data_IF_354823537045
#
_entry.id   IF_354823537045
#
_cell.length_a   1.000
_cell.length_b   1.000
_cell.length_c   1.000
_cell.angle_alpha   90.00
_cell.angle_beta   90.00
_cell.angle_gamma   90.00
#
_symmetry.space_group_name_H-M   'P 1'
#
loop_
_entity.id
_entity.type
_entity.pdbx_description
1 polymer ?
#
# COMPACT_ATOMS: atom_id res chain seq x y z
N UNK A 1 -47.52 -19.41 29.56
CA UNK A 1 -46.28 -20.46 28.55
C UNK A 1 -46.75 -20.60 27.06
N UNK A 2 -45.82 -19.74 26.41
CA UNK A 2 -45.28 -20.20 24.69
C UNK A 2 -44.75 -20.68 24.24
N UNK A 3 -44.91 -21.64 22.83
CA UNK A 3 -43.98 -22.38 22.92
C UNK A 3 -42.44 -21.82 22.21
N UNK A 4 -41.94 -22.36 21.91
CA UNK A 4 -40.50 -21.84 21.06
C UNK A 4 -40.42 -22.30 19.81
N UNK A 5 -41.07 -21.44 18.33
CA UNK A 5 -40.75 -21.67 17.13
C UNK A 5 -39.42 -21.73 16.60
N UNK A 6 -38.79 -22.83 16.52
CA UNK A 6 -37.59 -23.50 16.14
C UNK A 6 -37.70 -22.62 14.52
N UNK A 7 -36.68 -21.29 14.34
CA UNK A 7 -36.40 -20.79 12.92
C UNK A 7 -35.67 -22.21 12.21
N UNK A 8 -36.28 -22.84 11.30
CA UNK A 8 -35.22 -23.31 10.49
C UNK A 8 -34.67 -22.18 9.48
N UNK A 9 -33.33 -22.06 9.99
CA UNK A 9 -32.11 -21.33 8.45
C UNK A 9 -32.09 -22.45 7.41
N UNK A 10 -32.86 -22.21 6.66
CA UNK A 10 -32.59 -22.81 5.36
C UNK A 10 -31.48 -22.20 4.29
N UNK A 11 -30.36 -22.88 4.32
CA UNK A 11 -28.97 -22.37 3.10
C UNK A 11 -29.70 -23.03 2.01
N UNK A 12 -30.37 -22.56 0.94
CA UNK A 12 -30.27 -22.70 -0.44
C UNK A 12 -29.31 -22.35 -1.36
N UNK A 13 -27.97 -23.33 -1.42
CA UNK A 13 -27.13 -23.32 -2.48
C UNK A 13 -27.34 -23.15 -3.95
N UNK A 14 -28.03 -21.87 -4.91
CA UNK A 14 -28.75 -22.01 -6.14
C UNK A 14 -27.20 -21.70 -6.96
N UNK A 15 -26.73 -22.74 -8.01
CA UNK A 15 -26.02 -22.26 -9.05
C UNK A 15 -26.04 -21.43 -9.82
N UNK A 16 -25.87 -19.79 -9.86
CA UNK A 16 -26.10 -18.83 -10.84
C UNK A 16 -25.29 -19.21 -12.30
N UNK A 17 -25.85 -19.81 -13.32
CA UNK A 17 -25.08 -19.80 -15.06
C UNK A 17 -24.85 -18.66 -15.64
N UNK A 18 -24.88 -17.66 -15.06
CA UNK A 18 -24.21 -16.99 -15.79
C UNK A 18 -23.03 -15.85 -15.30
N UNK A 19 -22.44 -15.92 -14.18
CA UNK A 19 -21.58 -15.09 -13.95
C UNK A 19 -20.34 -15.23 -12.73
N UNK A 20 -20.41 -16.75 -12.67
CA UNK A 20 -19.29 -17.33 -11.34
C UNK A 20 -19.52 -17.18 -10.08
N UNK A 21 -20.68 -16.08 -9.58
CA UNK A 21 -20.45 -15.68 -8.48
C UNK A 21 -21.45 -16.53 -7.53
N UNK A 22 -21.13 -16.96 -6.03
CA UNK A 22 -22.22 -17.62 -5.38
C UNK A 22 -22.96 -16.13 -4.66
N UNK A 23 -23.91 -16.21 -4.76
CA UNK A 23 -24.90 -15.67 -3.77
C UNK A 23 -25.05 -16.23 -3.22
N UNK A 24 -24.82 -15.98 -1.82
CA UNK A 24 -25.85 -16.49 -0.20
C UNK A 24 -27.07 -15.42 -0.09
N UNK A 25 -28.35 -16.36 -0.50
CA UNK A 25 -29.35 -15.81 -0.06
C UNK A 25 -29.36 -16.36 1.32
N UNK A 26 -30.14 -15.78 2.42
CA UNK A 26 -30.17 -16.03 3.56
C UNK A 26 -31.94 -15.51 3.35
N UNK A 27 -32.41 -16.68 4.13
CA UNK A 27 -33.81 -16.49 4.58
C UNK A 27 -33.90 -16.19 5.69
N UNK A 28 -34.89 -15.35 6.48
CA UNK A 28 -35.18 -15.43 7.52
C UNK A 28 -36.75 -15.07 7.37
N UNK A 29 -37.72 -15.89 7.56
CA UNK A 29 -39.50 -15.83 7.53
C UNK A 29 -39.26 -15.25 5.62
N UNK A 30 -40.30 -14.61 5.60
CA UNK A 30 -40.93 -14.11 4.56
C UNK A 30 -39.76 -12.38 3.71
N UNK A 31 -38.53 -12.55 4.33
CA UNK A 31 -37.56 -11.38 3.95
C UNK A 31 -36.29 -12.22 3.15
N UNK A 32 -36.43 -11.73 1.79
CA UNK A 32 -35.24 -12.11 1.43
C UNK A 32 -33.96 -10.81 1.44
N UNK A 33 -33.01 -10.93 1.86
CA UNK A 33 -32.03 -10.43 2.11
C UNK A 33 -31.36 -10.88 1.16
N UNK A 34 -30.73 -9.83 -0.04
CA UNK A 34 -29.51 -10.36 -0.69
C UNK A 34 -28.49 -9.13 0.27
N UNK A 35 -27.32 -10.23 0.26
CA UNK A 35 -26.39 -10.04 0.78
C UNK A 35 -24.91 -10.16 -0.69
N UNK A 36 -24.70 -8.65 -0.90
CA UNK A 36 -23.84 -8.91 -2.08
C UNK A 36 -22.36 -8.41 -1.83
N UNK A 37 -21.14 -9.73 -1.54
CA UNK A 37 -20.04 -8.88 -0.91
C UNK A 37 -19.34 -7.98 -1.61
N UNK A 38 -19.34 -6.87 -0.36
CA UNK A 38 -18.03 -5.67 -1.04
C UNK A 38 -17.69 -6.17 -1.83
N UNK A 39 -17.12 -5.30 -3.11
CA UNK A 39 -16.13 -5.70 -3.98
C UNK A 39 -14.95 -4.55 -3.48
N UNK A 40 -13.64 -5.63 -3.61
CA UNK A 40 -12.68 -5.33 -2.99
C UNK A 40 -11.92 -4.41 -4.46
N UNK A 41 -11.68 -3.24 -4.31
CA UNK A 41 -11.67 -2.03 -5.14
C UNK A 41 -9.97 -2.79 -5.29
N UNK A 42 -9.57 -3.31 -6.70
CA UNK A 42 -8.14 -3.17 -7.09
C UNK A 42 -8.22 -1.99 -7.49
N UNK A 43 -7.17 -1.28 -7.16
CA UNK A 43 -6.66 -0.54 -7.74
C UNK A 43 -6.19 -0.15 -9.57
N UNK A 44 -7.21 0.34 -10.49
CA UNK A 44 -6.94 0.29 -11.60
C UNK A 44 -5.44 0.94 -12.23
N UNK A 45 -5.58 0.25 -13.42
CA UNK A 45 -4.01 0.17 -14.15
C UNK A 45 -4.06 1.13 -15.21
N UNK A 46 -5.67 1.56 -15.75
CA UNK A 46 -5.99 2.27 -17.40
C UNK A 46 -5.47 4.12 -17.24
N UNK A 47 -4.51 3.80 -17.58
CA UNK A 47 -4.04 5.35 -18.25
C UNK A 47 -4.67 6.42 -18.84
N UNK A 48 -5.53 6.26 -19.64
CA UNK A 48 -6.38 6.81 -20.24
C UNK A 48 -7.73 7.95 -19.37
N UNK A 49 -8.26 6.93 -18.70
CA UNK A 49 -8.88 6.91 -17.35
C UNK A 49 -8.05 7.83 -16.24
N UNK A 50 -6.49 7.88 -16.04
CA UNK A 50 -5.89 8.68 -15.03
C UNK A 50 -5.36 9.81 -15.73
N UNK A 51 -5.34 10.16 -17.18
CA UNK A 51 -5.09 11.40 -18.23
C UNK A 51 -6.01 12.01 -18.12
N UNK A 52 -7.47 11.70 -18.63
CA UNK A 52 -8.88 12.27 -18.21
C UNK A 52 -8.79 13.05 -16.86
N UNK A 53 -8.44 12.65 -15.60
CA UNK A 53 -8.88 13.05 -14.61
C UNK A 53 -7.70 14.00 -13.97
N UNK A 54 -6.53 13.28 -14.44
CA UNK A 54 -5.00 14.22 -14.46
C UNK A 54 -5.60 16.11 -14.50
N UNK A 55 -6.04 15.58 -15.95
CA UNK A 55 -6.18 16.99 -16.84
C UNK A 55 -7.06 17.74 -16.18
N UNK A 56 -8.05 17.44 -15.21
CA UNK A 56 -9.68 17.70 -14.85
C UNK A 56 -9.12 18.17 -13.50
N UNK A 57 -8.04 17.72 -12.80
CA UNK A 57 -7.40 18.37 -11.66
C UNK A 57 -6.76 19.34 -11.34
N UNK A 58 -7.62 20.59 -10.53
CA UNK A 58 -7.11 22.07 -10.27
C UNK A 58 -5.80 22.39 -9.31
N UNK A 59 -5.78 21.40 -8.27
CA UNK A 59 -4.76 20.72 -7.38
C UNK A 59 -3.82 19.58 -7.56
N UNK A 60 -2.73 19.46 -7.36
CA UNK A 60 -2.12 18.62 -7.69
C UNK A 60 -0.64 18.48 -7.14
N UNK A 61 -0.61 17.44 -6.44
CA UNK A 61 0.70 16.59 -5.05
C UNK A 61 0.75 15.64 -5.63
N UNK A 62 1.98 16.08 -5.74
CA UNK A 62 3.07 14.91 -5.99
C UNK A 62 3.85 14.51 -4.27
N UNK A 63 3.47 13.31 -3.36
CA UNK A 63 4.63 12.74 -3.34
C UNK A 63 5.69 11.57 -3.22
N UNK A 64 6.67 12.21 -3.31
CA UNK A 64 7.85 11.23 -3.67
C UNK A 64 8.39 10.80 -2.83
N UNK A 65 9.18 9.88 -2.61
CA UNK A 65 10.25 9.45 -2.00
C UNK A 65 11.22 8.75 -2.38
N UNK A 66 12.61 7.96 -1.43
CA UNK A 66 13.59 7.50 -2.45
C UNK A 66 13.34 6.97 -3.65
N UNK A 67 12.54 5.97 -3.58
CA UNK A 67 12.47 5.14 -4.87
C UNK A 67 12.92 6.00 -6.11
N UNK A 68 12.43 7.14 -5.72
CA UNK A 68 12.36 8.21 -7.00
C UNK A 68 13.59 8.83 -7.60
N UNK A 69 14.35 8.76 -6.57
CA UNK A 69 16.27 8.74 -7.00
C UNK A 69 16.78 7.91 -6.94
N UNK A 70 16.19 6.72 -7.05
CA UNK A 70 16.75 5.34 -7.42
C UNK A 70 17.60 4.98 -8.54
N UNK A 71 16.67 5.49 -9.62
CA UNK A 71 17.02 5.52 -11.01
C UNK A 71 18.06 6.65 -11.43
N UNK A 72 18.29 7.34 -10.32
CA UNK A 72 19.87 8.40 -10.10
C UNK A 72 21.10 7.63 -9.56
N UNK A 73 20.62 6.39 -9.07
CA UNK A 73 22.23 5.63 -8.68
C UNK A 73 21.94 6.33 -7.27
N UNK A 74 20.95 6.87 -6.58
CA UNK A 74 20.60 7.21 -5.08
C UNK A 74 20.16 5.83 -4.02
N UNK A 75 21.73 5.83 -3.19
CA UNK A 75 20.75 4.45 -2.31
C UNK A 75 19.61 4.64 -1.88
N UNK A 76 18.88 3.74 -1.58
CA UNK A 76 17.62 3.87 -0.61
C UNK A 76 17.67 3.35 0.18
N UNK A 77 16.73 4.11 1.45
CA UNK A 77 16.56 3.77 2.46
C UNK A 77 16.72 2.64 3.09
N UNK A 78 16.08 1.70 2.07
CA UNK A 78 15.78 0.01 2.27
C UNK A 78 16.08 -0.60 1.14
N UNK A 79 16.47 -1.98 1.26
CA UNK A 79 16.42 -3.15 0.02
C UNK A 79 18.00 -2.67 -0.14
N UNK A 80 18.13 -3.32 -1.01
CA UNK A 80 20.00 -3.44 -1.08
C UNK A 80 20.96 -2.25 -0.69
N UNK A 81 20.07 -0.99 -1.41
CA UNK A 81 20.64 0.11 -1.35
C UNK A 81 20.76 0.66 0.62
N UNK A 82 20.24 0.09 0.95
CA UNK A 82 19.71 0.38 2.54
C UNK A 82 20.98 0.08 3.89
N UNK A 83 22.15 -0.33 3.13
CA UNK A 83 23.59 -0.51 3.96
C UNK A 83 24.39 -0.01 3.72
N UNK A 84 24.86 0.41 4.85
CA UNK A 84 26.41 1.47 4.78
C UNK A 84 27.24 0.56 5.22
N UNK A 85 28.10 0.29 5.19
CA UNK A 85 29.10 -0.95 5.70
C UNK A 85 28.45 -1.92 6.46
N UNK A 86 28.28 -2.10 7.72
CA UNK A 86 27.79 -3.07 8.55
C UNK A 86 26.37 -2.98 8.98
N UNK A 87 25.99 -1.25 9.08
CA UNK A 87 24.83 -0.52 9.32
C UNK A 87 23.44 -0.49 8.90
N UNK A 88 22.04 -0.64 9.17
CA UNK A 88 21.26 0.05 7.96
C UNK A 88 21.10 1.51 8.21
N UNK A 89 20.90 2.45 7.15
CA UNK A 89 20.57 3.59 7.66
C UNK A 89 19.30 4.18 8.79
N UNK A 90 18.76 3.22 8.38
CA UNK A 90 17.65 3.11 9.90
C UNK A 90 18.04 3.23 11.51
N UNK A 91 19.14 2.95 11.43
CA UNK A 91 20.02 2.73 12.72
C UNK A 91 20.64 3.48 13.10
N UNK A 92 21.52 4.21 11.96
CA UNK A 92 22.26 5.84 11.93
C UNK A 92 21.64 7.10 11.79
N UNK A 93 20.46 6.66 11.22
CA UNK A 93 19.50 7.98 11.81
C UNK A 93 18.34 7.86 12.67
N UNK A 94 18.99 7.71 14.05
CA UNK A 94 18.54 8.06 14.81
C UNK A 94 18.70 9.00 15.95
N UNK A 95 18.33 10.22 16.82
CA UNK A 95 19.08 10.89 17.93
C UNK A 95 19.57 9.83 18.65
N UNK A 96 19.20 8.65 19.27
CA UNK A 96 19.85 7.98 20.16
C UNK A 96 21.38 7.59 19.38
N UNK A 97 21.53 7.15 17.85
CA UNK A 97 22.78 6.63 17.81
C UNK A 97 23.58 7.79 17.74
N UNK A 98 23.28 9.04 16.95
CA UNK A 98 23.89 10.28 17.22
C UNK A 98 24.90 11.00 18.30
N UNK A 99 23.89 10.44 19.43
CA UNK A 99 24.22 10.63 20.96
C UNK A 99 25.57 10.24 21.50
N UNK A 100 25.18 8.44 21.11
CA UNK A 100 26.05 7.53 21.58
C UNK A 100 27.13 7.54 20.62
N UNK A 101 27.02 7.80 19.36
CA UNK A 101 28.43 8.01 18.37
C UNK A 101 28.23 8.90 17.24
N UNK A 102 28.49 10.25 17.59
CA UNK A 102 28.14 11.27 16.61
C UNK A 102 29.16 11.31 15.78
N UNK A 103 30.18 10.72 15.54
CA UNK A 103 31.63 10.65 14.61
C UNK A 103 31.29 9.63 13.60
N UNK A 104 30.60 8.85 13.58
CA UNK A 104 30.21 7.25 13.53
C UNK A 104 28.57 7.86 12.58
N UNK A 105 27.30 8.49 12.94
CA UNK A 105 26.94 9.33 12.24
C UNK A 105 27.34 10.54 11.00
N UNK A 106 28.69 11.06 11.58
CA UNK A 106 29.00 12.18 10.56
C UNK A 106 29.50 11.15 9.38
N UNK A 107 29.87 10.19 9.77
CA UNK A 107 30.88 9.69 8.71
C UNK A 107 30.12 8.72 7.40
N UNK A 108 28.56 8.63 8.02
CA UNK A 108 27.78 7.74 7.47
C UNK A 108 27.19 8.90 6.81
N UNK A 109 26.78 10.12 7.43
CA UNK A 109 26.05 11.47 6.13
C UNK A 109 27.46 12.06 5.77
N UNK A 110 28.75 11.77 5.31
CA UNK A 110 29.91 12.37 5.16
C UNK A 110 29.98 11.49 3.20
N UNK A 111 29.74 10.68 4.01
CA UNK A 111 29.91 9.29 2.53
C UNK A 111 28.71 9.30 1.44
N UNK A 112 27.17 9.92 2.73
CA UNK A 112 26.41 10.62 1.53
C UNK A 112 25.84 11.53 0.89
N UNK A 113 26.67 12.85 1.14
CA UNK A 113 26.80 14.23 0.28
C UNK A 113 28.09 13.60 -0.62
N UNK A 114 28.99 12.57 -0.48
CA UNK A 114 29.81 12.59 -1.49
C UNK A 114 28.99 11.86 -2.77
N UNK A 115 28.48 11.00 -2.62
CA UNK A 115 27.75 10.25 -3.44
C UNK A 115 26.73 11.02 -4.08
N UNK A 116 26.32 12.00 -3.09
CA UNK A 116 25.17 12.68 -3.85
C UNK A 116 26.16 13.78 -5.20
N UNK A 117 26.93 14.27 -4.44
CA UNK A 117 27.67 15.29 -5.25
C UNK A 117 28.29 15.05 -6.84
N UNK A 118 28.02 13.50 -6.87
CA UNK A 118 28.21 12.74 -8.24
C UNK A 118 27.12 12.87 -8.86
N UNK A 119 25.61 12.83 -8.62
CA UNK A 119 24.54 12.46 -9.29
C UNK A 119 23.35 13.72 -9.78
N UNK A 120 22.63 13.28 -11.11
CA UNK A 120 21.74 14.33 -11.21
C UNK A 120 20.27 14.03 -11.54
N UNK A 121 19.68 14.46 -11.83
CA UNK A 121 17.82 14.24 -11.52
C UNK A 121 17.41 13.43 -13.42
N UNK A 122 17.01 12.43 -12.84
CA UNK A 122 16.27 11.32 -13.42
C UNK A 122 15.04 12.00 -14.34
N UNK A 123 14.45 11.14 -15.36
CA UNK A 123 14.07 11.69 -16.26
C UNK A 123 12.14 11.56 -15.88
#
# INVERSE_FOLDING_TARGET
MRPLSSWLTTFIRKPSQSTGRFATTVILGNVLFNMEAGKSKLPSSDLAAFRNDFAKAKHIVILTGAGVSAESGVPTFRGAGGYWRKWQAQDLATPKAFTENPSLVWEFYHYRREVMASKQPNK
#
